data_IF_444848067807
#
_entry.id   IF_444848067807
#
_cell.length_a   1.000
_cell.length_b   1.000
_cell.length_c   1.000
_cell.angle_alpha   90.00
_cell.angle_beta   90.00
_cell.angle_gamma   90.00
#
_symmetry.space_group_name_H-M   'P 1'
#
loop_
_entity.id
_entity.type
_entity.pdbx_description
1 polymer ?
#
# COMPACT_ATOMS: atom_id res chain seq x y z
N UNK A 1 7.83 -13.64 -39.31
CA UNK A 1 8.32 -12.40 -38.16
C UNK A 1 6.81 -11.08 -38.03
N UNK A 2 6.37 -11.16 -39.31
CA UNK A 2 5.45 -10.03 -38.48
C UNK A 2 4.38 -10.07 -37.88
N UNK A 3 3.90 -11.11 -37.33
CA UNK A 3 2.66 -11.47 -36.63
C UNK A 3 3.19 -11.33 -34.80
N UNK A 4 4.47 -11.67 -35.14
CA UNK A 4 4.70 -11.07 -33.19
C UNK A 4 4.75 -10.08 -32.83
N UNK A 5 5.24 -8.83 -34.05
CA UNK A 5 5.53 -7.49 -34.08
C UNK A 5 3.80 -6.70 -33.52
N UNK A 6 2.92 -7.70 -34.32
CA UNK A 6 1.46 -6.86 -33.96
C UNK A 6 1.09 -6.92 -32.77
N UNK A 7 1.17 -8.26 -32.35
CA UNK A 7 0.96 -8.97 -30.99
C UNK A 7 1.46 -8.02 -29.80
N UNK A 8 2.35 -7.07 -30.08
CA UNK A 8 3.27 -6.63 -29.08
C UNK A 8 2.91 -5.39 -29.05
N UNK A 9 2.63 -4.80 -29.96
CA UNK A 9 2.01 -3.13 -29.87
C UNK A 9 -0.03 -3.24 -29.44
N UNK A 10 -0.42 -4.11 -29.50
CA UNK A 10 -2.01 -4.28 -29.05
C UNK A 10 -1.72 -4.50 -27.99
N UNK A 11 -0.57 -5.17 -27.21
CA UNK A 11 -0.55 -5.63 -25.83
C UNK A 11 0.26 -4.19 -25.18
N UNK A 12 0.65 -3.37 -25.98
CA UNK A 12 0.94 -1.88 -25.46
C UNK A 12 -0.01 -1.04 -24.68
N UNK A 13 -1.03 -1.11 -26.20
CA UNK A 13 -1.74 0.14 -25.98
C UNK A 13 -2.89 -0.23 -25.13
N UNK A 14 -3.37 -1.58 -25.17
CA UNK A 14 -4.49 -2.18 -23.88
C UNK A 14 -3.54 -2.21 -22.74
N UNK A 15 -2.39 -1.98 -22.04
CA UNK A 15 -1.75 -1.77 -21.23
C UNK A 15 -2.07 -0.26 -20.90
N UNK A 16 -1.74 0.75 -21.44
CA UNK A 16 -1.85 2.26 -21.40
C UNK A 16 -3.13 2.61 -21.50
N UNK A 17 -3.59 1.66 -22.15
CA UNK A 17 -5.75 2.48 -21.74
C UNK A 17 -6.09 1.45 -20.77
N UNK A 18 -5.42 1.23 -19.69
CA UNK A 18 -5.80 0.16 -18.65
C UNK A 18 -5.70 0.65 -17.60
N UNK A 19 -3.81 1.48 -17.70
CA UNK A 19 -3.14 2.47 -16.47
C UNK A 19 -4.17 3.06 -15.70
N UNK A 20 -4.59 4.10 -16.59
CA UNK A 20 -5.55 5.28 -16.06
C UNK A 20 -6.72 4.68 -15.03
N UNK A 21 -7.32 3.90 -15.87
CA UNK A 21 -8.12 2.86 -15.42
C UNK A 21 -8.13 2.48 -13.97
N UNK A 22 -7.06 2.01 -13.82
CA UNK A 22 -6.54 0.89 -12.61
C UNK A 22 -5.53 2.22 -11.80
N UNK A 23 -5.20 3.08 -12.11
CA UNK A 23 -4.56 3.79 -11.18
C UNK A 23 -4.71 5.78 -11.48
N UNK A 24 -5.90 5.90 -10.84
CA UNK A 24 -6.37 7.25 -11.04
C UNK A 24 -5.58 8.40 -9.98
N UNK A 25 -4.68 8.79 -10.64
CA UNK A 25 -3.66 9.79 -10.12
C UNK A 25 -3.93 10.95 -10.66
N UNK A 26 -4.41 11.87 -9.27
CA UNK A 26 -4.33 13.42 -9.45
C UNK A 26 -3.37 13.82 -10.18
N UNK A 27 -3.61 15.15 -11.27
CA UNK A 27 -2.75 15.95 -11.83
C UNK A 27 -1.57 16.48 -10.91
N UNK A 28 -1.99 16.89 -9.66
CA UNK A 28 -1.02 17.57 -9.02
C UNK A 28 0.08 17.24 -8.42
N UNK A 29 -0.39 15.34 -8.27
CA UNK A 29 0.50 14.08 -7.33
C UNK A 29 1.95 13.98 -8.67
N UNK A 30 2.60 13.97 -7.66
CA UNK A 30 4.13 13.51 -8.44
C UNK A 30 3.69 11.91 -8.98
N UNK A 31 4.70 12.06 -10.44
CA UNK A 31 4.75 10.51 -11.16
C UNK A 31 4.88 9.53 -10.01
N UNK A 32 3.74 8.28 -9.82
CA UNK A 32 4.07 7.33 -9.17
C UNK A 32 5.33 6.56 -9.06
N UNK A 33 5.89 6.50 -7.94
CA UNK A 33 7.28 5.76 -8.23
C UNK A 33 7.18 4.48 -8.92
N UNK A 34 8.07 3.97 -9.36
CA UNK A 34 7.91 2.30 -10.03
C UNK A 34 9.53 1.78 -10.03
N UNK A 35 9.71 0.86 -8.96
CA UNK A 35 10.93 0.42 -9.21
C UNK A 35 11.07 -0.17 -10.48
N UNK A 36 12.93 -0.50 -11.50
CA UNK A 36 13.35 -0.72 -12.60
C UNK A 36 12.85 -2.27 -12.82
N UNK A 37 12.63 -2.88 -11.72
CA UNK A 37 12.25 -4.49 -12.21
C UNK A 37 10.76 -4.79 -11.63
N UNK A 38 10.45 -3.65 -11.38
CA UNK A 38 8.81 -3.92 -11.40
C UNK A 38 7.81 -3.08 -11.95
N UNK A 39 7.68 -2.87 -13.04
CA UNK A 39 6.87 -1.68 -14.11
C UNK A 39 5.55 -1.87 -13.75
N UNK A 40 4.45 -1.42 -13.58
CA UNK A 40 2.77 -1.54 -13.70
C UNK A 40 2.99 -2.21 -14.97
N UNK A 41 1.81 -3.43 -14.89
CA UNK A 41 1.25 -3.79 -16.08
C UNK A 41 0.18 -4.42 -15.43
N UNK A 42 -0.76 -4.66 -16.54
CA UNK A 42 -2.54 -5.00 -15.87
C UNK A 42 -2.20 -6.63 -15.52
N UNK A 43 -1.64 -7.49 -16.15
CA UNK A 43 -1.16 -8.88 -15.38
C UNK A 43 -0.29 -9.26 -14.33
N UNK A 44 0.83 -8.14 -13.76
CA UNK A 44 1.06 -8.07 -12.22
C UNK A 44 -0.10 -7.31 -11.17
N UNK A 45 -0.62 -6.60 -11.94
CA UNK A 45 -2.10 -5.79 -11.37
C UNK A 45 -2.99 -6.96 -10.75
N UNK A 46 -3.34 -7.42 -12.18
CA UNK A 46 -4.04 -8.63 -11.81
C UNK A 46 -3.46 -10.10 -10.75
N UNK A 47 -2.61 -10.20 -10.54
CA UNK A 47 -1.96 -11.47 -10.00
C UNK A 47 -1.71 -10.68 -8.60
N UNK A 48 -1.31 -9.80 -8.29
CA UNK A 48 -1.28 -8.93 -7.34
C UNK A 48 -2.46 -8.68 -6.30
N UNK A 49 -3.78 -8.28 -6.78
CA UNK A 49 -5.20 -8.09 -6.62
C UNK A 49 -5.78 -9.62 -5.93
N UNK A 50 -5.39 -10.63 -6.98
CA UNK A 50 -5.30 -11.71 -6.63
C UNK A 50 -4.65 -12.07 -4.90
N UNK A 51 -3.40 -12.55 -5.05
CA UNK A 51 -2.75 -12.96 -3.99
C UNK A 51 -3.11 -11.97 -2.27
N UNK A 52 -3.56 -10.51 -3.12
CA UNK A 52 -3.78 -9.89 -1.97
C UNK A 52 -4.98 -10.15 -1.26
N UNK A 53 -6.22 -10.87 -1.73
CA UNK A 53 -7.56 -11.19 -1.39
C UNK A 53 -7.49 -12.51 -0.68
N UNK A 54 -6.76 -13.45 -0.96
CA UNK A 54 -6.32 -14.91 -0.92
C UNK A 54 -5.79 -15.20 0.38
N UNK A 55 -6.82 -15.96 1.11
CA UNK A 55 -6.06 -16.34 2.37
C UNK A 55 -5.26 -17.36 2.69
N UNK A 56 -4.94 -18.12 1.44
CA UNK A 56 -3.71 -19.04 1.30
C UNK A 56 -2.21 -18.40 1.84
N UNK A 57 -2.13 -17.23 2.20
CA UNK A 57 -0.77 -16.47 3.19
C UNK A 57 -0.80 -16.96 3.92
N UNK A 58 -1.84 -16.71 5.17
CA UNK A 58 -1.81 -17.44 6.07
C UNK A 58 -1.34 -18.90 6.53
N UNK A 59 -0.60 -19.35 7.34
CA UNK A 59 -0.59 -20.51 8.10
C UNK A 59 -1.63 -21.91 7.72
N UNK A 60 -2.88 -20.93 8.90
CA UNK A 60 -4.08 -21.69 8.49
C UNK A 60 -4.91 -21.64 7.36
N UNK A 61 -4.88 -20.86 6.28
CA UNK A 61 -5.52 -20.17 5.21
C UNK A 61 -6.68 -19.56 5.67
N UNK A 62 -6.64 -19.01 6.57
CA UNK A 62 -8.19 -18.00 6.91
C UNK A 62 -8.17 -16.44 7.13
N UNK A 63 -6.98 -16.22 6.78
CA UNK A 63 -6.48 -14.40 6.63
C UNK A 63 -5.86 -14.01 5.37
N UNK A 64 -6.15 -13.06 4.72
CA UNK A 64 -5.72 -12.74 3.84
C UNK A 64 -5.01 -11.31 4.21
N UNK A 65 -4.01 -10.30 2.86
CA UNK A 65 -3.90 -9.11 3.44
C UNK A 65 -5.26 -8.05 3.88
N UNK A 66 -6.13 -8.01 2.89
CA UNK A 66 -7.36 -7.93 2.22
C UNK A 66 -8.34 -7.76 3.79
N UNK A 67 -8.04 -9.07 4.55
CA UNK A 67 -8.59 -9.14 5.86
C UNK A 67 -8.88 -7.84 6.98
N UNK A 68 -7.25 -7.31 7.21
CA UNK A 68 -7.00 -6.13 7.58
C UNK A 68 -7.36 -5.03 7.02
N UNK A 69 -6.58 -5.16 5.65
CA UNK A 69 -6.59 -3.93 5.03
C UNK A 69 -7.78 -3.77 4.09
N UNK A 70 -8.87 -3.58 4.35
CA UNK A 70 -10.40 -2.83 3.72
C UNK A 70 -10.53 -1.74 3.08
N UNK A 71 -11.00 -2.54 1.86
CA UNK A 71 -11.05 -1.04 0.48
C UNK A 71 -12.04 -0.13 1.44
N UNK A 72 -13.21 -0.49 2.10
CA UNK A 72 -14.19 0.72 2.52
C UNK A 72 -13.42 1.28 4.00
N UNK A 73 -12.11 0.90 4.35
CA UNK A 73 -11.50 1.30 5.63
C UNK A 73 -10.17 2.08 5.09
N UNK A 74 -10.06 3.06 3.89
CA UNK A 74 -8.98 3.02 2.91
C UNK A 74 -8.01 2.20 2.84
N UNK A 75 -7.90 0.68 2.46
CA UNK A 75 -6.85 -0.10 2.92
C UNK A 75 -6.13 -0.15 4.20
N UNK A 76 -6.95 -0.08 5.32
CA UNK A 76 -6.86 0.20 6.68
C UNK A 76 -8.20 -0.81 7.42
N UNK A 77 -7.95 -0.62 8.61
CA UNK A 77 -8.96 -1.57 9.31
C UNK A 77 -10.20 -0.58 10.14
N UNK A 78 -11.27 -0.68 10.98
CA UNK A 78 -11.83 0.01 11.65
C UNK A 78 -11.60 -0.07 13.57
N UNK A 79 -11.14 -1.12 13.70
CA UNK A 79 -10.32 -1.78 14.46
C UNK A 79 -9.15 -1.16 15.42
N UNK A 80 -9.19 -1.25 16.61
CA UNK A 80 -7.73 -0.63 17.02
C UNK A 80 -6.77 -1.39 16.72
N UNK A 81 -7.22 -2.59 16.59
CA UNK A 81 -6.19 -3.85 16.80
C UNK A 81 -6.95 -4.56 16.10
N UNK A 82 -6.11 -5.21 14.77
CA UNK A 82 -6.85 -6.71 13.89
C UNK A 82 -6.66 -7.44 14.27
N UNK A 83 -7.56 -8.73 13.58
CA UNK A 83 -7.45 -10.06 14.50
C UNK A 83 -7.02 -10.94 13.37
N UNK A 84 -5.36 -11.21 13.77
CA UNK A 84 -4.63 -12.80 12.96
C UNK A 84 -5.49 -13.78 12.81
N UNK A 85 -4.10 -14.89 12.66
CA UNK A 85 -4.86 -16.34 12.57
C UNK A 85 -5.09 -16.88 14.23
N UNK A 86 -6.11 -17.94 14.14
CA UNK A 86 -6.14 -18.23 15.96
C UNK A 86 -6.78 -17.37 16.24
N UNK A 87 -7.17 -16.23 16.40
CA UNK A 87 -8.19 -15.27 16.94
C UNK A 87 -6.97 -14.13 17.90
N UNK A 88 -5.61 -14.29 17.61
CA UNK A 88 -5.01 -13.42 17.94
C UNK A 88 -4.99 -12.55 17.09
N UNK A 89 -4.78 -11.17 18.56
CA UNK A 89 -4.41 -9.56 18.02
C UNK A 89 -3.01 -9.35 17.35
N UNK A 90 -3.44 -8.34 16.46
CA UNK A 90 -1.92 -7.39 16.17
C UNK A 90 -1.46 -6.55 17.17
N UNK A 91 0.03 -5.86 17.04
CA UNK A 91 0.35 -5.05 18.39
C UNK A 91 0.58 -3.93 18.08
N UNK A 92 -0.06 -3.71 17.03
CA UNK A 92 -0.71 -1.76 16.87
C UNK A 92 -1.76 -1.98 15.06
N UNK A 93 -2.09 -0.73 15.30
CA UNK A 93 -2.98 -0.51 14.42
C UNK A 93 -2.65 -0.56 13.06
N UNK A 94 -3.36 -1.27 12.25
CA UNK A 94 -3.15 -1.67 11.03
C UNK A 94 -3.40 -0.04 10.01
N UNK A 95 -2.05 0.55 9.53
CA UNK A 95 -1.95 1.15 8.58
C UNK A 95 -2.83 1.07 7.50
N UNK A 96 -3.37 2.81 6.71
CA UNK A 96 -3.78 2.60 5.51
C UNK A 96 -2.86 2.24 4.41
N UNK A 97 -3.50 1.64 3.81
CA UNK A 97 -2.47 1.38 2.36
C UNK A 97 -2.28 2.27 1.12
N UNK A 98 -3.15 3.58 0.90
CA UNK A 98 -4.03 4.67 0.17
C UNK A 98 -2.58 5.20 -0.07
N UNK A 99 -2.24 5.81 -1.03
CA UNK A 99 -0.85 6.36 -1.44
C UNK A 99 0.03 6.47 -1.14
N UNK A 100 0.23 4.67 -0.38
CA UNK A 100 1.83 3.99 -0.19
C UNK A 100 2.90 3.95 -1.22
N UNK A 101 2.57 3.86 -2.23
CA UNK A 101 3.48 4.29 -3.52
C UNK A 101 4.68 5.70 -3.25
N UNK A 102 4.00 6.36 -2.37
CA UNK A 102 4.74 7.68 -1.93
C UNK A 102 5.88 8.01 -1.10
N UNK A 103 5.62 6.83 -0.04
CA UNK A 103 6.13 6.71 1.52
C UNK A 103 7.99 6.24 0.75
N UNK A 104 8.74 7.08 1.91
CA UNK A 104 10.10 6.34 1.53
C UNK A 104 10.68 5.84 2.47
N UNK A 105 9.87 5.23 3.04
CA UNK A 105 10.19 3.52 3.99
C UNK A 105 8.71 2.78 4.75
N UNK A 106 8.94 1.86 4.81
CA UNK A 106 7.57 1.43 5.24
C UNK A 106 7.65 0.97 6.78
N UNK A 107 6.65 0.39 7.12
CA UNK A 107 5.87 -0.01 8.91
C UNK A 107 6.10 1.09 9.93
N UNK A 108 5.56 1.28 10.81
CA UNK A 108 5.29 2.48 11.61
C UNK A 108 6.50 3.17 12.04
N UNK A 109 7.71 2.37 12.03
CA UNK A 109 9.04 2.51 13.18
C UNK A 109 9.79 3.33 11.80
N UNK A 110 9.54 2.90 10.57
CA UNK A 110 10.77 2.89 9.27
C UNK A 110 11.15 1.96 9.21
N UNK A 111 12.36 1.39 8.48
CA UNK A 111 13.32 0.38 8.45
C UNK A 111 13.09 -0.70 7.12
N UNK A 112 11.88 -0.49 6.69
CA UNK A 112 11.72 -1.37 5.64
C UNK A 112 11.88 -0.52 4.57
N UNK A 113 12.61 -0.64 3.59
CA UNK A 113 12.90 0.25 2.31
C UNK A 113 11.42 0.04 1.25
N UNK A 114 11.27 -0.79 1.14
CA UNK A 114 10.59 -1.08 -0.28
C UNK A 114 9.37 -1.82 -0.07
N UNK A 115 8.24 -1.64 -0.84
CA UNK A 115 7.18 -2.40 -0.49
C UNK A 115 6.95 -3.85 -0.83
N UNK A 116 8.13 -4.22 -1.48
CA UNK A 116 8.61 -5.70 -1.74
C UNK A 116 8.80 -5.83 -0.63
N UNK A 117 10.17 -5.41 0.26
CA UNK A 117 10.28 -6.35 1.45
C UNK A 117 9.27 -6.27 2.44
N UNK A 118 8.40 -5.07 2.95
CA UNK A 118 7.48 -4.67 3.60
C UNK A 118 6.14 -6.04 3.39
N UNK A 119 6.01 -6.26 2.20
CA UNK A 119 5.18 -7.47 2.31
C UNK A 119 5.62 -8.82 3.08
N UNK A 120 6.83 -8.82 3.24
CA UNK A 120 7.73 -10.02 4.08
C UNK A 120 7.10 -9.99 5.68
N UNK A 121 6.85 -8.97 5.91
CA UNK A 121 6.53 -8.65 7.91
C UNK A 121 5.95 -9.55 7.84
N UNK A 122 4.12 -9.09 7.54
CA UNK A 122 3.15 -9.63 8.02
C UNK A 122 3.04 -10.87 7.66
N UNK A 123 3.70 -11.85 6.47
CA UNK A 123 3.77 -13.18 6.50
C UNK A 123 4.36 -13.87 7.81
N UNK A 124 5.87 -12.85 8.26
CA UNK A 124 6.10 -13.94 9.37
C UNK A 124 5.73 -13.39 10.48
N UNK A 125 5.27 -12.29 10.92
CA UNK A 125 4.61 -12.08 12.23
C UNK A 125 3.53 -13.02 12.59
N UNK A 126 3.83 -13.74 14.06
CA UNK A 126 3.06 -14.62 14.49
C UNK A 126 1.99 -14.36 14.67
N UNK A 127 1.50 -12.95 15.33
CA UNK A 127 0.06 -12.49 15.45
C UNK A 127 -0.91 -12.50 14.02
N UNK A 128 0.07 -11.91 13.07
CA UNK A 128 -0.57 -12.09 11.79
C UNK A 128 -0.84 -13.28 10.87
N UNK A 129 0.18 -13.85 10.19
CA UNK A 129 -0.31 -14.96 9.01
C UNK A 129 0.92 -15.87 9.41
N UNK A 130 1.49 -15.57 10.71
CA UNK A 130 2.46 -17.04 11.39
C UNK A 130 3.04 -17.73 10.31
N UNK A 131 3.53 -17.64 8.59
CA UNK A 131 4.02 -18.54 8.13
C UNK A 131 5.02 -17.82 7.37
N UNK A 132 5.26 -18.16 5.79
CA UNK A 132 6.44 -18.20 5.25
C UNK A 132 6.96 -18.77 4.01
N UNK A 133 7.33 -17.31 3.40
CA UNK A 133 7.41 -17.49 1.96
C UNK A 133 7.38 -18.76 0.60
N UNK A 134 8.55 -19.84 1.47
CA UNK A 134 8.79 -20.93 0.95
C UNK A 134 7.50 -21.76 0.94
N UNK A 135 6.38 -21.74 2.11
CA UNK A 135 5.41 -22.87 1.96
C UNK A 135 4.37 -21.90 1.11
N UNK A 136 4.06 -20.74 1.26
CA UNK A 136 3.72 -19.85 0.54
C UNK A 136 3.66 -20.19 -1.30
N UNK A 137 5.23 -20.69 -1.41
CA UNK A 137 5.06 -20.26 -2.74
C UNK A 137 4.70 -22.10 -3.28
N UNK A 138 5.09 -22.52 -2.37
CA UNK A 138 5.13 -24.07 -2.67
C UNK A 138 3.16 -24.49 -2.84
N UNK A 139 2.31 -23.30 -1.91
CA UNK A 139 0.94 -24.30 -1.95
C UNK A 139 0.84 -23.00 -3.61
N UNK A 140 0.99 -21.59 -4.19
CA UNK A 140 0.67 -21.52 -5.43
C UNK A 140 1.42 -22.57 -6.63
N UNK A 141 2.49 -22.88 -6.64
CA UNK A 141 3.02 -23.83 -7.82
C UNK A 141 1.93 -24.45 -7.56
N UNK A 142 1.35 -25.35 -6.79
CA UNK A 142 0.33 -26.30 -7.07
C UNK A 142 -0.68 -26.23 -7.73
N UNK A 143 -1.05 -25.17 -7.63
CA UNK A 143 -2.37 -24.14 -7.97
C UNK A 143 -2.04 -23.75 -9.33
N UNK A 144 -2.72 -24.53 -10.67
CA UNK A 144 -2.42 -24.37 -12.05
C UNK A 144 -3.24 -23.11 -12.60
N UNK A 145 -3.84 -22.22 -12.02
CA UNK A 145 -4.29 -20.96 -12.20
C UNK A 145 -3.12 -19.81 -11.53
N UNK A 146 -2.26 -19.31 -10.50
CA UNK A 146 -1.46 -19.19 -10.38
C UNK A 146 -0.42 -19.67 -11.07
N UNK A 147 0.07 -20.14 -11.49
CA UNK A 147 1.33 -20.50 -12.19
C UNK A 147 0.86 -20.39 -13.69
N UNK A 148 -0.25 -20.09 -14.18
CA UNK A 148 -0.49 -19.19 -15.50
C UNK A 148 -0.49 -18.03 -15.36
N UNK A 149 -1.13 -17.34 -14.34
CA UNK A 149 -1.00 -15.65 -14.29
C UNK A 149 0.52 -15.57 -13.59
N UNK A 150 1.45 -16.12 -12.91
CA UNK A 150 2.67 -15.93 -12.84
C UNK A 150 3.70 -16.01 -13.89
N UNK A 151 3.01 -16.93 -15.49
CA UNK A 151 3.62 -16.96 -16.24
C UNK A 151 4.10 -15.83 -17.00
N UNK A 152 2.36 -15.35 -17.13
CA UNK A 152 1.55 -14.29 -17.80
C UNK A 152 1.98 -12.82 -17.36
N UNK A 153 2.21 -12.60 -15.85
CA UNK A 153 2.75 -11.58 -15.55
C UNK A 153 4.53 -11.01 -15.51
N UNK A 154 4.95 -12.36 -15.28
CA UNK A 154 6.52 -11.81 -14.88
C UNK A 154 6.98 -13.42 -16.05
N UNK A 155 6.65 -13.96 -16.70
CA UNK A 155 7.30 -14.96 -17.72
C UNK A 155 8.01 -16.06 -17.30
N UNK A 156 7.58 -16.26 -15.50
CA UNK A 156 8.39 -17.22 -14.89
C UNK A 156 7.33 -17.37 -14.00
N UNK A 157 7.34 -19.47 -13.56
CA UNK A 157 6.56 -20.00 -12.69
C UNK A 157 6.89 -19.18 -10.91
N UNK A 158 5.68 -19.22 -10.37
CA UNK A 158 5.73 -18.17 -9.05
C UNK A 158 7.06 -18.93 -7.97
N UNK A 159 7.22 -17.81 -7.44
CA UNK A 159 8.56 -17.39 -6.64
C UNK A 159 8.23 -16.41 -5.84
N UNK A 160 9.52 -16.16 -4.94
CA UNK A 160 9.47 -15.29 -3.88
C UNK A 160 9.42 -13.51 -4.43
N UNK A 161 10.42 -13.71 -5.59
CA UNK A 161 10.34 -12.98 -6.40
C UNK A 161 8.65 -12.57 -7.04
N UNK A 162 8.02 -13.28 -7.64
CA UNK A 162 6.71 -13.23 -8.23
C UNK A 162 5.83 -12.44 -7.13
N UNK A 163 5.72 -13.06 -6.09
CA UNK A 163 4.41 -12.87 -4.94
C UNK A 163 5.08 -11.31 -4.26
N UNK A 164 6.14 -10.90 -3.99
CA UNK A 164 6.83 -9.60 -3.30
C UNK A 164 6.20 -8.78 -4.49
N UNK A 165 6.49 -8.92 -5.92
CA UNK A 165 6.11 -7.71 -6.64
C UNK A 165 5.47 -7.68 -6.85
N UNK A 166 4.20 -8.70 -7.44
CA UNK A 166 2.63 -8.50 -7.90
C UNK A 166 2.00 -8.15 -6.60
N UNK A 167 2.26 -7.90 -5.57
CA UNK A 167 1.70 -7.56 -4.60
C UNK A 167 1.70 -6.25 -4.34
N UNK A 168 3.72 -5.56 -4.47
CA UNK A 168 3.81 -4.13 -4.58
C UNK A 168 3.45 -3.76 -5.47
N UNK A 169 3.08 -4.23 -6.82
CA UNK A 169 2.31 -3.72 -8.22
C UNK A 169 1.54 -3.42 -7.77
N UNK A 170 0.17 -4.06 -7.40
CA UNK A 170 -1.15 -4.07 -6.73
C UNK A 170 -0.97 -2.72 -5.50
N UNK A 171 -0.24 -3.01 -4.79
CA UNK A 171 0.12 -1.85 -3.58
C UNK A 171 0.32 -0.44 -4.09
N UNK A 172 0.51 -0.33 -4.95
CA UNK A 172 0.85 0.64 -5.55
C UNK A 172 -0.39 1.48 -6.60
N UNK A 173 -0.75 0.60 -6.91
CA UNK A 173 -2.32 1.45 -7.52
C UNK A 173 -3.44 1.62 -6.62
N UNK A 174 -2.87 1.54 -5.13
CA UNK A 174 -4.07 2.15 -4.41
C UNK A 174 -3.74 4.00 -4.17
N UNK A 175 -4.11 4.67 -5.18
CA UNK A 175 -3.80 6.03 -5.03
C UNK A 175 -5.71 6.34 -4.70
N UNK A 176 -5.53 7.53 -3.57
CA UNK A 176 -6.71 8.05 -3.90
C UNK A 176 -6.41 9.66 -3.62
N UNK A 177 -6.74 10.51 -4.10
CA UNK A 177 -7.01 11.65 -4.40
C UNK A 177 -8.00 12.56 -5.14
N UNK A 178 -9.57 12.17 -4.84
CA UNK A 178 -10.24 12.25 -5.09
C UNK A 178 -11.27 12.98 -4.45
N UNK A 179 -11.05 13.76 -3.12
CA UNK A 179 -11.65 15.00 -2.03
C UNK A 179 -12.02 15.95 -2.93
N UNK A 180 -12.76 16.43 -1.94
CA UNK A 180 -13.15 18.00 -2.41
C UNK A 180 -12.04 18.58 -2.13
N UNK A 181 -11.07 18.60 -1.51
CA UNK A 181 -9.51 19.38 -1.01
C UNK A 181 -8.65 18.83 -2.37
N UNK A 182 -8.36 17.59 -2.56
CA UNK A 182 -8.18 17.18 -4.27
C UNK A 182 -8.66 17.69 -5.21
N UNK A 183 -10.08 18.07 -5.44
CA UNK A 183 -9.87 18.62 -6.34
C UNK A 183 -10.08 20.58 -6.70
N UNK A 184 -10.10 20.47 -5.23
CA UNK A 184 -9.72 22.34 -4.89
C UNK A 184 -8.24 22.38 -5.16
N UNK A 185 -7.12 21.32 -5.18
CA UNK A 185 -5.97 21.57 -5.13
C UNK A 185 -5.32 21.79 -6.85
N UNK A 186 -6.60 20.59 -7.53
CA UNK A 186 -6.15 20.38 -9.15
C UNK A 186 -6.78 21.88 -9.93
N UNK A 187 -7.34 22.34 -9.45
CA UNK A 187 -8.75 23.92 -10.17
C UNK A 187 -8.21 24.88 -9.44
N UNK A 188 -8.08 24.98 -8.28
CA UNK A 188 -7.86 26.56 -7.45
C UNK A 188 -9.33 26.58 -7.16
N UNK A 189 -10.59 26.39 -7.45
CA UNK A 189 -11.52 26.77 -7.35
C UNK A 189 -11.58 26.03 -5.92
N UNK A 190 -12.23 27.29 -5.06
CA UNK A 190 -12.59 27.13 -3.61
C UNK A 190 -14.03 26.75 -3.36
N UNK A 191 -14.94 27.24 -4.24
CA UNK A 191 -16.24 26.52 -4.40
C UNK A 191 -16.33 24.85 -4.09
N UNK A 192 -15.52 23.93 -4.02
CA UNK A 192 -15.21 22.85 -3.94
C UNK A 192 -15.29 22.92 -2.45
N UNK A 193 -14.97 23.46 -1.80
CA UNK A 193 -14.90 23.07 0.17
C UNK A 193 -15.79 24.26 0.29
N UNK A 194 -16.38 23.72 1.48
CA UNK A 194 -17.16 24.66 2.38
C UNK A 194 -16.68 25.53 3.24
N UNK A 195 -17.40 26.92 3.54
CA UNK A 195 -16.96 27.77 3.85
C UNK A 195 -15.72 27.53 5.53
N UNK A 196 -16.51 26.20 6.14
CA UNK A 196 -15.75 25.83 7.51
C UNK A 196 -14.83 25.39 7.14
N UNK A 197 -14.82 24.55 6.16
CA UNK A 197 -13.11 24.12 5.41
C UNK A 197 -12.09 24.63 4.71
N UNK A 198 -12.47 26.09 4.38
CA UNK A 198 -11.47 26.95 3.78
C UNK A 198 -10.88 27.39 4.99
N UNK A 199 -11.91 27.80 6.68
CA UNK A 199 -11.43 28.45 7.51
C UNK A 199 -10.47 27.48 8.19
N UNK A 200 -10.56 26.42 7.98
CA UNK A 200 -9.87 25.16 8.52
C UNK A 200 -8.44 25.12 8.39
N UNK A 201 -8.78 25.05 6.19
CA UNK A 201 -7.58 24.83 5.63
C UNK A 201 -6.62 26.09 6.10
N UNK A 202 -7.09 27.46 6.07
CA UNK A 202 -6.51 28.84 7.00
C UNK A 202 -5.71 28.32 8.21
N UNK A 203 -6.58 27.98 9.00
CA UNK A 203 -5.93 27.47 10.66
C UNK A 203 -4.75 26.59 10.37
N UNK A 204 -5.18 25.63 9.85
CA UNK A 204 -4.46 24.24 9.67
C UNK A 204 -2.82 24.82 9.17
N UNK A 205 -2.86 25.98 7.76
CA UNK A 205 -1.57 26.34 7.47
C UNK A 205 -1.19 27.43 8.13
N UNK A 206 -1.94 27.92 9.06
CA UNK A 206 -0.88 28.96 9.49
C UNK A 206 0.06 28.88 10.71
N UNK A 207 0.88 29.99 10.91
CA UNK A 207 1.91 29.54 11.85
C UNK A 207 1.67 29.51 13.61
N UNK A 208 0.06 29.93 13.86
CA UNK A 208 -0.63 29.81 15.02
C UNK A 208 -0.41 28.62 15.62
N UNK A 209 -1.41 27.92 14.45
CA UNK A 209 -1.10 26.18 14.78
C UNK A 209 -0.36 25.49 14.62
N UNK A 210 0.60 26.00 13.38
CA UNK A 210 1.94 25.20 13.54
C UNK A 210 1.80 23.43 12.77
N UNK A 211 0.27 22.94 12.23
CA UNK A 211 -0.17 21.93 12.37
C UNK A 211 0.77 21.75 11.32
N UNK A 212 1.10 22.58 9.61
CA UNK A 212 1.50 22.07 8.00
C UNK A 212 2.98 21.89 8.35
N UNK A 213 3.41 22.06 10.12
CA UNK A 213 5.09 22.11 10.03
C UNK A 213 5.53 20.42 9.51
N UNK A 214 4.47 19.65 10.40
CA UNK A 214 4.49 17.97 10.66
C UNK A 214 3.53 17.96 9.14
N UNK A 215 2.63 18.19 9.19
CA UNK A 215 1.20 17.66 8.32
C UNK A 215 1.69 18.00 7.03
N UNK A 216 2.58 18.45 5.56
CA UNK A 216 2.39 18.63 4.85
C UNK A 216 2.25 17.85 3.90
N UNK A 217 2.39 17.95 2.27
CA UNK A 217 2.45 17.68 0.91
C UNK A 217 1.65 16.67 0.91
N UNK A 218 1.22 15.70 -0.60
CA UNK A 218 0.13 14.93 -1.04
C UNK A 218 -0.85 14.27 0.39
N UNK A 219 0.19 13.44 0.90
CA UNK A 219 -0.19 12.54 2.30
C UNK A 219 -0.22 13.55 3.31
N UNK A 220 0.16 14.23 3.78
CA UNK A 220 0.02 15.55 4.95
C UNK A 220 0.79 14.70 6.02
N UNK A 221 2.18 14.38 5.63
CA UNK A 221 2.86 14.14 6.27
C UNK A 221 4.40 14.69 5.73
N UNK A 222 5.00 14.65 6.47
CA UNK A 222 6.69 15.13 6.30
C UNK A 222 7.78 14.14 6.34
N UNK A 223 7.09 13.25 6.36
CA UNK A 223 7.40 11.61 6.64
C UNK A 223 8.87 11.52 7.74
N UNK A 224 8.89 12.47 8.74
CA UNK A 224 10.00 12.47 9.75
C UNK A 224 9.23 12.30 10.99
N UNK A 225 10.59 11.40 11.36
CA UNK A 225 10.02 10.95 12.93
C UNK A 225 10.12 11.78 14.19
N UNK A 226 8.73 12.38 14.66
CA UNK A 226 8.76 13.75 15.17
C UNK A 226 7.94 13.23 16.88
N UNK A 227 8.28 13.85 17.27
CA UNK A 227 7.50 13.53 18.77
C UNK A 227 6.67 14.29 19.35
N UNK A 228 5.32 14.13 19.29
CA UNK A 228 4.03 14.43 19.50
C UNK A 228 4.14 14.57 21.04
N UNK A 229 4.73 14.36 21.60
CA UNK A 229 4.67 14.29 23.44
C UNK A 229 3.79 13.11 23.77
N UNK A 230 3.23 12.63 23.24
CA UNK A 230 2.04 11.59 23.89
C UNK A 230 3.42 10.27 24.49
N UNK A 231 4.53 10.09 24.11
CA UNK A 231 5.46 9.04 24.21
C UNK A 231 6.84 9.76 25.27
N UNK A 232 6.97 8.87 26.47
CA UNK A 232 8.43 9.26 27.35
C UNK A 232 9.44 8.43 26.53
N UNK A 233 10.09 9.40 26.34
CA UNK A 233 11.48 9.01 25.07
C UNK A 233 11.98 7.85 25.90
N UNK A 234 12.24 6.43 25.27
CA UNK A 234 13.19 5.57 26.19
C UNK A 234 14.63 5.93 25.07
N UNK A 235 15.60 6.25 25.75
CA UNK A 235 16.90 6.35 25.20
C UNK A 235 17.38 4.97 24.81
N UNK A 236 17.38 3.67 25.00
CA UNK A 236 17.85 2.63 24.55
C UNK A 236 17.13 2.40 23.02
N UNK A 237 16.28 2.50 22.91
CA UNK A 237 15.39 2.36 21.63
C UNK A 237 15.71 3.02 20.52
N UNK A 238 16.35 4.88 20.86
CA UNK A 238 16.32 5.90 19.92
C UNK A 238 15.02 6.31 19.22
N UNK A 239 14.05 5.29 19.46
CA UNK A 239 12.53 5.57 19.34
C UNK A 239 11.61 5.42 20.14
N UNK A 240 10.41 6.05 20.34
CA UNK A 240 9.48 6.28 21.44
C UNK A 240 8.51 5.03 20.73
N UNK A 241 8.87 3.65 21.32
CA UNK A 241 7.74 2.82 20.91
C UNK A 241 6.29 3.16 21.96
N UNK A 242 4.97 2.48 21.36
CA UNK A 242 3.98 2.76 21.72
C UNK A 242 4.25 1.96 23.53
N UNK A 243 3.54 2.23 24.78
CA UNK A 243 3.20 1.35 25.74
C UNK A 243 2.39 -0.18 25.56
N UNK A 244 3.07 -0.90 25.48
CA UNK A 244 1.91 -2.17 24.92
C UNK A 244 1.29 -2.45 26.26
N UNK A 245 1.03 -0.95 26.67
CA UNK A 245 -0.77 -0.78 27.80
C UNK A 245 -1.61 -0.07 27.60
N UNK A 246 -2.53 0.14 26.58
CA UNK A 246 -3.14 1.20 26.89
C UNK A 246 -4.98 0.89 26.39
#
# INVERSE_FOLDING_TARGET
MLLGALLSCQKEEAENEAFPALMQVPTYFPEVPQPADNHFTVDRWNLGRKLFYDPLFSKDSTVSCGSCHRQQAAFGDDKALSEGINGLVTTINVPALINIAYQPYYTGSGGVPTIEMQVLVPIQEHNEFNFNMPGIVKRIKSIPEYVSLSMKAYGREPDAFVVTRALGCFERSLISGQSRYDKYRETGDLSKLSSEAIRGMALFNSEKCGCSKCHSGINFTNYAFENNGMYTFNPEDGRSRMPSSA
#
